data_IF_223240186462
#
_entry.id   IF_223240186462
#
_cell.length_a   1.000
_cell.length_b   1.000
_cell.length_c   1.000
_cell.angle_alpha   90.00
_cell.angle_beta   90.00
_cell.angle_gamma   90.00
#
_symmetry.space_group_name_H-M   'P 1'
#
loop_
_entity.id
_entity.type
_entity.pdbx_description
1 polymer ?
#
# COMPACT_ATOMS: atom_id res chain seq x y z
N UNK A 1 12.35 1.93 8.77
CA UNK A 1 11.05 1.73 8.27
C UNK A 1 10.02 1.50 8.75
N UNK A 2 9.66 0.72 9.90
CA UNK A 2 8.71 0.59 10.16
C UNK A 2 8.26 2.01 11.77
N UNK A 3 9.44 2.37 12.01
CA UNK A 3 8.91 3.87 12.84
C UNK A 3 8.00 4.87 11.73
N UNK A 4 8.65 4.94 10.85
CA UNK A 4 8.10 6.00 9.88
C UNK A 4 6.52 5.97 9.95
N UNK A 5 6.14 4.50 9.67
CA UNK A 5 4.36 4.55 9.77
C UNK A 5 3.89 4.72 10.86
N UNK A 6 4.47 4.56 12.14
CA UNK A 6 3.95 4.74 13.29
C UNK A 6 3.76 6.02 13.54
N UNK A 7 4.54 7.04 12.94
CA UNK A 7 4.18 8.51 13.16
C UNK A 7 2.85 9.18 12.34
N UNK A 8 2.31 7.98 11.22
CA UNK A 8 0.93 8.26 10.72
C UNK A 8 -0.01 7.26 10.86
N UNK A 9 -0.08 7.15 12.84
CA UNK A 9 -0.89 6.18 12.72
C UNK A 9 -1.03 4.99 11.69
N UNK A 10 -0.44 4.31 11.08
CA UNK A 10 -0.12 2.65 10.17
C UNK A 10 0.42 2.08 11.38
N UNK A 11 -0.08 0.63 11.81
CA UNK A 11 0.27 -0.33 12.79
C UNK A 11 0.21 -1.59 12.20
N UNK A 12 1.79 -2.08 12.03
CA UNK A 12 1.69 -3.29 11.37
C UNK A 12 0.60 -4.36 12.21
N UNK A 13 0.07 -5.21 11.04
CA UNK A 13 -0.68 -5.83 11.44
C UNK A 13 -0.21 -7.41 11.10
N UNK A 14 0.50 -7.82 9.80
CA UNK A 14 0.99 -8.54 9.72
C UNK A 14 2.49 -8.58 8.83
N UNK A 15 3.03 -9.88 8.82
CA UNK A 15 4.40 -9.10 8.18
C UNK A 15 4.88 -11.05 7.69
N UNK A 16 5.42 -11.04 6.16
CA UNK A 16 6.05 -11.85 5.83
C UNK A 16 7.19 -11.59 4.95
N UNK A 17 7.66 -12.89 4.62
CA UNK A 17 8.93 -12.82 3.76
C UNK A 17 9.21 -11.64 2.48
N UNK A 18 7.91 -11.96 2.25
CA UNK A 18 7.41 -10.61 0.93
C UNK A 18 7.03 -9.53 0.74
N UNK A 19 6.05 -9.35 2.14
CA UNK A 19 5.79 -7.65 2.04
C UNK A 19 5.13 -7.60 4.01
N UNK A 20 5.03 -6.48 4.36
CA UNK A 20 4.62 -6.32 5.35
C UNK A 20 3.48 -5.25 5.65
N UNK A 21 1.96 -5.27 6.01
CA UNK A 21 0.81 -5.18 6.09
C UNK A 21 0.68 -3.90 7.36
N UNK A 22 0.47 -2.84 7.04
CA UNK A 22 -0.09 -1.65 8.02
C UNK A 22 -1.49 -1.62 7.94
N UNK A 23 -2.06 -1.43 8.48
CA UNK A 23 -3.81 -1.00 9.17
C UNK A 23 -3.89 0.56 9.94
N UNK A 24 -4.16 1.16 8.98
CA UNK A 24 -4.45 2.67 9.81
C UNK A 24 -5.60 2.30 10.65
N UNK A 25 -5.26 3.15 11.96
CA UNK A 25 -5.98 2.73 13.22
C UNK A 25 -7.37 3.10 12.86
N UNK A 26 -7.70 4.66 12.35
CA UNK A 26 -8.53 5.31 12.73
C UNK A 26 -9.19 4.89 11.42
N UNK A 27 -9.27 4.81 10.38
CA UNK A 27 -9.74 3.91 8.63
C UNK A 27 -9.97 2.72 8.51
N UNK A 28 -9.17 2.52 9.05
CA UNK A 28 -9.13 0.69 8.82
C UNK A 28 -8.76 0.80 7.52
N UNK A 29 -8.12 1.58 6.81
CA UNK A 29 -7.66 1.56 5.41
C UNK A 29 -6.10 0.76 5.57
N UNK A 30 -5.99 -0.25 4.53
CA UNK A 30 -5.14 -1.17 4.50
C UNK A 30 -3.75 -0.71 3.62
N UNK A 31 -2.46 -0.81 3.59
CA UNK A 31 -1.13 -0.79 3.03
C UNK A 31 -0.59 -1.70 3.14
N UNK A 32 0.26 -2.17 1.87
CA UNK A 32 1.78 -2.50 2.24
C UNK A 32 2.69 -2.15 1.72
N UNK A 33 4.04 -2.84 2.46
CA UNK A 33 4.95 -2.65 2.11
C UNK A 33 5.83 -3.54 1.20
N UNK A 34 6.43 -4.06 0.38
CA UNK A 34 7.43 -5.17 -0.45
C UNK A 34 8.39 -5.01 -0.08
N UNK A 35 9.03 -6.66 0.74
CA UNK A 35 10.38 -6.93 0.87
C UNK A 35 10.82 -6.91 -0.36
N UNK A 36 10.88 -5.68 -1.53
CA UNK A 36 11.91 -5.98 -2.59
C UNK A 36 13.16 -4.72 -2.43
N UNK A 37 13.68 -4.59 -3.37
CA UNK A 37 14.79 -3.39 -3.65
C UNK A 37 14.50 -2.12 -3.45
N UNK A 38 14.59 -1.19 -2.90
CA UNK A 38 13.85 -0.23 -3.01
C UNK A 38 12.23 0.09 -1.67
N UNK A 39 12.00 1.29 -1.53
CA UNK A 39 11.09 2.05 -0.76
C UNK A 39 9.54 2.20 -1.72
N UNK A 40 8.54 1.29 -1.27
CA UNK A 40 7.79 0.81 -2.37
C UNK A 40 6.18 0.81 -1.05
N UNK A 41 5.53 1.29 -1.59
CA UNK A 41 3.81 1.27 -1.26
C UNK A 41 2.85 0.60 -2.02
N UNK A 42 1.79 -0.52 -1.94
CA UNK A 42 1.16 -0.70 -2.25
C UNK A 42 -0.13 0.04 -2.02
N UNK A 43 -0.98 0.75 -2.68
CA UNK A 43 -2.50 0.55 -2.41
C UNK A 43 -3.61 -0.18 -2.56
N UNK A 44 -4.81 -0.52 -2.18
CA UNK A 44 -5.66 -0.94 -2.32
C UNK A 44 -6.48 -0.26 -3.17
N UNK A 45 -6.69 -1.19 -4.23
CA UNK A 45 -7.68 -0.65 -5.92
C UNK A 45 -8.48 0.64 -5.67
N UNK A 46 -9.50 0.12 -4.62
CA UNK A 46 -10.48 1.51 -4.45
C UNK A 46 -10.06 2.34 -3.94
N UNK A 47 -8.97 2.64 -3.24
CA UNK A 47 -8.53 3.90 -3.03
C UNK A 47 -7.36 4.82 -4.01
N UNK A 48 -7.06 3.80 -4.78
CA UNK A 48 -5.93 4.39 -5.54
C UNK A 48 -6.69 5.12 -6.95
N UNK A 49 -8.01 4.75 -6.94
CA UNK A 49 -8.87 4.76 -7.99
C UNK A 49 -9.92 6.33 -7.46
N UNK A 50 -10.66 5.91 -6.67
CA UNK A 50 -11.01 7.42 -6.03
C UNK A 50 -10.21 8.69 -5.71
N UNK A 51 -8.71 8.16 -5.19
CA UNK A 51 -8.07 9.04 -4.78
C UNK A 51 -7.17 9.76 -6.40
N UNK A 52 -7.87 8.90 -7.67
CA UNK A 52 -7.02 9.45 -8.81
C UNK A 52 -5.70 8.62 -8.73
N UNK A 53 -5.06 8.26 -7.82
CA UNK A 53 -3.89 8.19 -8.13
C UNK A 53 -3.50 6.83 -9.21
N UNK A 54 -4.41 5.95 -9.84
CA UNK A 54 -3.79 4.79 -10.68
C UNK A 54 -3.04 5.19 -11.64
N UNK A 55 -2.93 6.59 -12.21
CA UNK A 55 -1.69 7.40 -13.40
C UNK A 55 -0.66 7.87 -12.73
N UNK A 56 -0.30 8.05 -11.37
CA UNK A 56 0.83 8.26 -10.86
C UNK A 56 0.98 7.28 -9.90
N UNK A 57 0.71 5.88 -10.05
CA UNK A 57 1.55 4.46 -9.63
C UNK A 57 2.43 4.22 -10.99
N UNK A 58 3.51 3.07 -10.43
CA UNK A 58 3.79 2.64 -11.02
C UNK A 58 3.12 1.11 -12.14
N UNK A 59 1.62 1.56 -11.55
CA UNK A 59 0.68 0.35 -12.01
C UNK A 59 0.03 -0.90 -11.59
N UNK A 60 -0.15 -1.85 -11.68
CA UNK A 60 -1.12 -2.00 -11.01
C UNK A 60 -0.13 -3.67 -10.60
N UNK A 61 0.11 -4.09 -9.00
CA UNK A 61 1.09 -4.98 -9.02
C UNK A 61 0.08 -6.29 -8.39
N UNK A 62 0.80 -7.89 -8.79
CA UNK A 62 -0.16 -9.16 -8.24
C UNK A 62 0.84 -9.54 -7.70
N UNK A 63 0.32 -9.96 -6.23
CA UNK A 63 1.05 -11.00 -5.22
C UNK A 63 -0.03 -11.54 -4.20
N UNK A 64 0.43 -12.75 -4.13
CA UNK A 64 -0.45 -13.51 -2.64
C UNK A 64 0.43 -12.77 -1.20
N UNK A 65 0.71 -12.04 -1.03
CA UNK A 65 1.00 -11.46 -0.19
C UNK A 65 0.04 -10.24 0.25
N UNK A 66 -0.99 -9.37 -0.72
CA UNK A 66 -1.60 -8.36 -0.53
C UNK A 66 -3.13 -9.00 -0.53
N UNK A 67 -2.71 -10.01 1.07
CA UNK A 67 -4.11 -11.08 0.80
C UNK A 67 -5.64 -10.33 1.36
N UNK A 68 -5.31 -8.98 2.01
CA UNK A 68 -6.80 -8.08 2.20
C UNK A 68 -6.81 -7.63 1.29
N UNK A 69 -6.47 -7.34 -0.28
CA UNK A 69 -6.91 -6.99 -1.01
C UNK A 69 -7.62 -7.93 -2.38
N UNK A 70 -8.86 -6.94 -3.34
CA UNK A 70 -9.39 -7.85 -3.98
C UNK A 70 -8.54 -8.73 -5.33
N UNK A 71 -9.13 -9.52 -6.03
CA UNK A 71 -8.12 -10.71 -6.79
C UNK A 71 -8.93 -10.08 -8.03
N UNK A 72 -7.66 -10.45 -9.11
CA UNK A 72 -8.08 -9.65 -10.71
C UNK A 72 -7.49 -10.73 -10.98
N UNK A 73 -7.81 -11.44 -12.65
CA UNK A 73 -6.77 -12.24 -13.67
C UNK A 73 -5.75 -11.57 -14.27
N UNK A 74 -4.71 -12.12 -14.37
CA UNK A 74 -3.41 -11.80 -14.77
C UNK A 74 -2.99 -12.81 -15.59
N UNK A 75 -3.53 -12.67 -16.71
CA UNK A 75 -3.44 -13.55 -18.14
C UNK A 75 -3.35 -15.35 -17.48
N UNK A 76 -3.11 -15.52 -16.37
CA UNK A 76 -3.68 -16.70 -15.75
C UNK A 76 -4.80 -17.41 -15.46
N UNK A 77 -5.20 -18.53 -15.22
CA UNK A 77 -6.64 -19.07 -14.79
C UNK A 77 -7.11 -18.66 -13.36
N UNK A 78 -6.07 -18.15 -12.48
CA UNK A 78 -6.80 -18.44 -11.58
C UNK A 78 -6.59 -16.82 -11.18
N UNK A 79 -7.47 -16.23 -10.49
CA UNK A 79 -7.20 -14.82 -9.77
C UNK A 79 -6.23 -14.70 -8.75
N UNK A 80 -5.26 -13.54 -8.76
CA UNK A 80 -4.56 -13.00 -7.85
C UNK A 80 -4.71 -11.77 -6.70
N UNK A 81 -4.37 -11.77 -5.66
CA UNK A 81 -4.81 -10.10 -4.98
C UNK A 81 -3.80 -9.36 -5.99
N UNK A 82 -4.39 -7.79 -5.89
CA UNK A 82 -3.24 -6.84 -6.74
C UNK A 82 -3.82 -5.31 -5.83
N UNK A 83 -3.14 -4.64 -6.15
CA UNK A 83 -2.58 -3.31 -5.47
C UNK A 83 -1.89 -2.47 -5.98
N UNK A 84 -1.96 -0.85 -6.10
CA UNK A 84 -1.37 0.03 -6.75
C UNK A 84 0.27 0.17 -6.62
N UNK A 85 0.81 -0.01 -7.33
CA UNK A 85 2.25 0.08 -6.40
C UNK A 85 2.64 2.08 -6.53
N UNK A 86 3.60 2.41 -5.26
CA UNK A 86 4.07 3.59 -5.95
C UNK A 86 5.76 3.59 -4.99
N UNK A 87 6.23 4.10 -5.21
CA UNK A 87 7.66 3.65 -5.50
C UNK A 87 8.73 5.03 -5.27
N UNK A 88 9.83 4.95 -4.51
CA UNK A 88 9.80 6.44 -3.35
C UNK A 88 11.05 6.29 -3.37
N UNK A 89 12.39 7.37 -4.27
CA UNK A 89 13.45 7.83 -4.00
C UNK A 89 14.21 8.02 -2.82
N UNK A 90 13.29 8.37 -1.63
CA UNK A 90 14.26 8.52 -0.45
C UNK A 90 12.91 8.35 0.77
N UNK A 91 13.37 8.54 1.71
CA UNK A 91 12.23 8.77 3.11
C UNK A 91 11.76 9.33 3.14
N UNK A 92 12.42 10.46 3.07
CA UNK A 92 11.73 11.88 2.81
C UNK A 92 10.10 11.97 2.16
N UNK A 93 10.48 11.43 0.67
CA UNK A 93 9.31 11.37 0.07
C UNK A 93 8.34 10.14 0.30
N UNK A 94 8.82 9.32 1.06
CA UNK A 94 7.78 8.61 1.59
C UNK A 94 7.24 8.80 3.08
N UNK A 95 7.60 9.64 3.61
CA UNK A 95 7.27 10.61 4.31
C UNK A 95 6.13 11.58 4.44
N UNK A 96 6.18 11.91 3.37
CA UNK A 96 5.50 13.07 2.84
C UNK A 96 4.32 12.37 2.44
N UNK A 97 4.18 11.17 1.17
CA UNK A 97 3.38 10.25 1.28
C UNK A 97 2.57 10.15 2.44
N UNK A 98 3.24 9.49 3.07
CA UNK A 98 2.20 8.93 4.50
C UNK A 98 1.38 9.97 5.38
N UNK A 99 2.34 11.00 5.62
CA UNK A 99 1.42 12.38 6.02
C UNK A 99 -0.04 12.79 5.34
N UNK A 100 0.34 12.62 4.11
CA UNK A 100 -0.47 13.22 3.00
C UNK A 100 -1.94 12.40 3.15
N UNK A 101 -1.59 10.82 2.94
CA UNK A 101 -2.03 9.75 3.18
C UNK A 101 -2.82 9.54 4.37
N UNK A 102 -2.60 9.89 5.23
CA UNK A 102 -2.82 9.63 6.79
C UNK A 102 -4.10 10.88 7.13
N UNK A 103 -3.77 12.12 6.92
CA UNK A 103 -4.96 13.53 6.88
C UNK A 103 -5.68 13.14 5.76
N UNK A 104 -5.70 12.16 5.03
CA UNK A 104 -6.76 11.69 4.25
C UNK A 104 -7.71 10.79 4.61
N UNK A 105 -7.12 9.86 5.24
CA UNK A 105 -7.64 8.67 5.81
C UNK A 105 -8.34 9.48 7.39
N UNK A 106 -7.93 10.37 8.05
CA UNK A 106 -8.43 10.94 9.34
C UNK A 106 -10.10 11.81 8.59
N UNK A 107 -9.68 11.93 7.70
CA UNK A 107 -11.18 13.02 7.10
C UNK A 107 -12.41 12.23 6.24
N UNK A 108 -12.16 11.03 5.93
CA UNK A 108 -12.85 10.28 5.55
C UNK A 108 -14.02 9.78 6.40
#
# INVERSE_FOLDING_TARGET
MNEIFSQYRFKPTKETTKATEYEHIISRDIIYTQNTKGINIVLHPDTAESLRLVQKSGGPVHSTALSAYPKRLNGGKTPIHYGYSFKFQSEEELDQFLKWLDDLFCCR
#
